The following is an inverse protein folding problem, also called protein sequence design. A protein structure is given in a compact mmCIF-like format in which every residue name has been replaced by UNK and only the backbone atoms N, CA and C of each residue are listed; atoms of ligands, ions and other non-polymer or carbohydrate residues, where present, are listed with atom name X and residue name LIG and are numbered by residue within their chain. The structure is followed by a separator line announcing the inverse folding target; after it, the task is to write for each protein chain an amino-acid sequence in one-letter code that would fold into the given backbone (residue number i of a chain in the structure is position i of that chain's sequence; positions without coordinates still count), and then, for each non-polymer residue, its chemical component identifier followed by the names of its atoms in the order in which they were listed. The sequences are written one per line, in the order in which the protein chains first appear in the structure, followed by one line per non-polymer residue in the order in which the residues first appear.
data_IF_096986601157
#
_entry.id   IF_096986601157
#
_cell.length_a   1.000
_cell.length_b   1.000
_cell.length_c   1.000
_cell.angle_alpha   90.00
_cell.angle_beta   90.00
_cell.angle_gamma   90.00
#
_symmetry.space_group_name_H-M   'P 1'
#
loop_
_entity.id
_entity.type
_entity.pdbx_description
1 polymer ?
#
# COMPACT_ATOMS: atom_id res chain seq x y z
N UNK A 1 25.57 18.29 6.26
CA UNK A 1 26.05 17.04 5.63
C UNK A 1 25.42 16.26 7.11
N UNK A 2 24.26 15.43 7.07
CA UNK A 2 23.77 14.59 8.22
C UNK A 2 23.54 13.53 6.92
N UNK A 3 24.48 12.58 7.21
CA UNK A 3 25.00 10.79 7.18
C UNK A 3 24.28 10.78 8.53
N UNK A 4 22.86 9.75 7.55
CA UNK A 4 22.56 8.81 8.47
C UNK A 4 22.25 7.71 8.04
N UNK A 5 23.22 7.38 8.33
CA UNK A 5 23.33 5.49 7.70
C UNK A 5 22.44 4.98 7.62
N UNK A 6 21.59 4.30 6.87
CA UNK A 6 21.06 3.28 7.24
C UNK A 6 20.94 2.13 8.70
N UNK A 7 20.05 1.82 9.38
CA UNK A 7 20.37 1.53 10.71
C UNK A 7 20.97 0.43 10.76
N UNK A 8 22.24 -0.13 10.90
CA UNK A 8 22.32 -1.10 10.55
C UNK A 8 22.20 -2.08 11.75
N UNK A 9 21.85 -2.36 11.23
CA UNK A 9 21.53 -4.21 11.63
C UNK A 9 20.49 -4.15 13.74
N UNK A 10 20.96 -2.92 13.53
CA UNK A 10 20.00 -3.09 15.31
C UNK A 10 18.60 -2.55 14.95
N UNK A 11 18.17 -3.49 16.01
CA UNK A 11 16.50 -3.29 15.96
C UNK A 11 16.00 -2.70 16.69
N UNK A 12 15.99 -1.32 15.87
CA UNK A 12 15.54 0.34 16.87
C UNK A 12 13.95 0.57 16.27
N UNK A 13 13.21 0.80 16.83
CA UNK A 13 11.57 0.75 16.05
C UNK A 13 11.97 2.40 15.26
N UNK A 14 11.44 2.77 14.24
CA UNK A 14 11.39 3.87 13.83
C UNK A 14 10.81 5.05 14.57
N UNK A 15 11.88 6.34 14.91
CA UNK A 15 11.29 7.44 16.24
C UNK A 15 10.04 8.01 15.30
N UNK A 16 8.74 7.66 16.24
CA UNK A 16 7.81 8.47 15.46
C UNK A 16 7.65 9.99 15.41
N UNK A 17 9.05 10.41 15.43
CA UNK A 17 9.30 11.87 15.47
C UNK A 17 9.53 11.91 14.33
N UNK A 18 9.92 11.17 13.27
CA UNK A 18 10.62 11.67 11.64
C UNK A 18 9.55 12.12 11.41
N UNK A 19 9.73 13.50 10.34
CA UNK A 19 9.24 14.52 9.45
C UNK A 19 8.37 13.56 8.72
N UNK A 20 7.68 13.56 7.65
CA UNK A 20 6.78 12.86 6.56
C UNK A 20 6.67 13.76 5.64
N UNK A 21 8.02 13.84 4.67
CA UNK A 21 8.23 14.90 4.02
C UNK A 21 7.14 14.60 2.38
N UNK A 22 6.44 15.59 2.26
CA UNK A 22 5.80 15.60 1.05
C UNK A 22 6.43 14.80 -0.23
N UNK A 23 7.91 14.98 -0.32
CA UNK A 23 8.29 14.10 -1.69
C UNK A 23 7.70 13.14 -1.26
N UNK A 24 7.94 11.91 -0.31
CA UNK A 24 7.52 10.54 0.09
C UNK A 24 6.12 10.15 -0.20
N UNK A 25 5.38 11.02 0.71
CA UNK A 25 4.02 11.16 0.40
C UNK A 25 3.67 10.99 -0.73
N UNK A 26 4.14 11.89 -1.46
CA UNK A 26 3.50 11.75 -3.54
C UNK A 26 4.08 10.68 -3.74
N UNK A 27 5.46 10.28 -3.50
CA UNK A 27 5.94 9.27 -3.73
C UNK A 27 5.35 7.34 -3.62
N UNK A 28 5.09 7.81 -2.29
CA UNK A 28 4.11 6.61 -2.16
C UNK A 28 2.41 7.07 -2.71
N UNK A 29 1.76 7.97 -3.17
CA UNK A 29 0.58 7.84 -3.50
C UNK A 29 0.95 7.88 -4.70
N UNK A 30 1.76 8.03 -5.42
CA UNK A 30 2.17 7.83 -7.36
C UNK A 30 2.61 6.03 -7.41
N UNK A 31 3.05 4.90 -6.44
CA UNK A 31 3.38 4.21 -6.30
C UNK A 31 1.54 2.95 -6.41
N UNK A 32 0.87 3.88 -5.19
CA UNK A 32 -0.73 3.15 -5.15
C UNK A 32 -1.40 3.69 -6.29
N UNK A 33 -1.47 4.80 -6.99
CA UNK A 33 -1.68 5.26 -8.17
C UNK A 33 -2.83 5.80 -7.85
N UNK A 34 -3.09 6.50 -6.43
CA UNK A 34 -4.25 7.00 -6.35
C UNK A 34 -4.12 8.47 -6.69
N UNK A 35 -4.87 9.26 -6.61
CA UNK A 35 -5.32 10.64 -6.91
C UNK A 35 -4.90 11.30 -5.58
N UNK A 36 -4.70 12.46 -5.82
CA UNK A 36 -4.67 13.59 -4.25
C UNK A 36 -5.78 13.68 -3.44
N UNK A 37 -7.23 13.42 -4.27
CA UNK A 37 -8.38 13.36 -3.99
C UNK A 37 -8.93 11.71 -3.14
N UNK A 38 -8.43 11.05 -3.75
CA UNK A 38 -8.37 9.63 -3.07
C UNK A 38 -7.88 9.52 -2.06
N UNK A 39 -6.36 10.16 -1.22
CA UNK A 39 -5.95 10.18 -0.08
C UNK A 39 -6.63 10.99 0.99
N UNK A 40 -7.31 12.14 0.07
CA UNK A 40 -7.54 13.57 1.17
C UNK A 40 -9.26 12.56 1.67
N UNK A 41 -9.82 11.60 0.89
CA UNK A 41 -11.00 11.57 0.96
C UNK A 41 -10.34 10.24 2.03
N UNK A 42 -9.33 9.08 2.12
CA UNK A 42 -9.23 8.44 3.35
C UNK A 42 -8.78 9.37 4.16
N UNK A 43 -8.41 10.50 4.53
CA UNK A 43 -7.71 11.31 5.46
C UNK A 43 -9.22 11.79 6.00
N UNK A 44 -9.80 12.31 5.04
CA UNK A 44 -11.15 13.16 5.49
C UNK A 44 -10.81 14.52 5.38
N UNK A 45 -10.07 14.94 5.22
CA UNK A 45 -9.24 16.29 4.53
C UNK A 45 -9.89 16.77 3.03
N UNK A 46 -9.55 18.00 2.58
CA UNK A 46 -9.45 18.70 1.13
C UNK A 46 -8.54 18.24 0.40
N UNK A 47 -8.67 18.14 -1.12
CA UNK A 47 -7.55 17.80 -1.71
C UNK A 47 -6.39 19.08 -1.72
N UNK A 48 -6.69 19.70 -1.61
CA UNK A 48 -6.15 21.44 -1.54
C UNK A 48 -5.15 21.03 -0.25
N UNK A 49 -5.46 20.50 0.73
CA UNK A 49 -4.95 20.35 1.80
C UNK A 49 -3.23 18.90 1.72
N UNK A 50 -4.04 18.13 0.66
CA UNK A 50 -2.92 16.86 0.32
C UNK A 50 -1.89 18.02 -0.37
N UNK A 51 -2.39 18.43 -1.64
CA UNK A 51 -1.47 19.30 -2.00
C UNK A 51 -0.82 20.27 -1.82
N UNK A 52 -0.97 20.89 -0.72
CA UNK A 52 -0.39 21.50 0.45
C UNK A 52 0.68 20.34 1.07
N UNK A 53 0.55 19.25 1.61
CA UNK A 53 0.88 18.25 2.52
C UNK A 53 2.36 18.21 1.36
N UNK A 54 1.58 17.30 0.13
CA UNK A 54 3.04 17.12 -0.91
C UNK A 54 4.09 18.06 -0.97
N UNK A 55 3.75 19.42 -0.86
CA UNK A 55 4.74 20.35 -1.37
C UNK A 55 5.49 20.59 0.42
N UNK A 56 4.87 20.77 1.36
CA UNK A 56 5.57 21.50 2.41
C UNK A 56 6.28 20.08 3.71
N UNK A 57 5.77 18.93 3.76
CA UNK A 57 5.37 17.53 4.56
C UNK A 57 4.33 18.24 5.05
N UNK A 58 4.15 16.83 6.15
CA UNK A 58 2.94 16.81 6.66
C UNK A 58 2.96 17.41 8.16
N UNK A 59 1.77 18.18 8.55
CA UNK A 59 2.14 18.99 10.21
C UNK A 59 2.31 17.88 10.82
N UNK A 60 3.16 18.27 11.88
CA UNK A 60 3.03 17.36 13.60
C UNK A 60 1.95 16.88 13.50
N UNK A 61 0.77 17.39 13.54
CA UNK A 61 -0.79 16.99 14.49
C UNK A 61 -0.91 15.95 13.26
N UNK A 62 -1.11 15.92 12.06
CA UNK A 62 -1.37 14.80 10.93
C UNK A 62 -0.59 13.43 11.31
N UNK A 63 0.64 13.67 11.90
CA UNK A 63 1.66 12.46 11.18
C UNK A 63 1.19 11.11 11.30
N UNK A 64 0.39 11.23 13.12
CA UNK A 64 0.15 9.47 13.29
C UNK A 64 -1.01 9.51 12.75
N UNK A 65 -1.79 9.98 12.39
CA UNK A 65 -2.84 9.79 11.23
C UNK A 65 -2.90 9.25 10.12
N UNK A 66 -1.49 9.78 9.58
CA UNK A 66 -0.86 9.62 8.33
C UNK A 66 -0.57 8.13 8.09
N UNK A 67 0.57 7.95 9.58
CA UNK A 67 1.34 7.11 9.36
C UNK A 67 0.36 5.20 9.62
N UNK A 68 -0.67 5.72 10.49
CA UNK A 68 -1.71 4.86 10.76
C UNK A 68 -2.74 4.14 9.33
N UNK A 69 -2.54 5.41 8.64
CA UNK A 69 -3.11 5.04 7.25
C UNK A 69 -2.47 4.47 6.32
N UNK A 70 -1.35 5.04 5.92
CA UNK A 70 -0.20 4.71 5.01
C UNK A 70 0.40 3.28 5.49
N UNK A 71 1.27 3.46 6.45
CA UNK A 71 2.07 2.40 6.94
C UNK A 71 3.30 3.09 7.01
N UNK A 72 4.20 2.46 8.47
CA UNK A 72 5.21 3.41 8.41
C UNK A 72 6.37 2.78 7.50
N UNK A 73 6.67 1.49 7.36
CA UNK A 73 7.13 1.15 6.49
C UNK A 73 7.78 1.68 4.86
N UNK A 74 6.24 1.89 4.76
CA UNK A 74 5.83 2.14 2.98
C UNK A 74 6.21 3.90 3.13
N UNK A 75 6.10 5.05 4.37
CA UNK A 75 6.16 5.68 4.16
C UNK A 75 8.11 6.07 3.95
N UNK A 76 8.72 4.97 4.61
CA UNK A 76 9.88 5.17 5.22
C UNK A 76 10.56 4.81 3.50
N UNK A 77 10.06 4.30 3.12
CA UNK A 77 10.40 3.41 1.68
C UNK A 77 10.57 4.41 0.47
N UNK A 78 9.46 5.31 0.44
CA UNK A 78 8.75 6.16 -0.23
C UNK A 78 9.76 7.35 0.05
N UNK A 79 10.34 7.71 1.17
CA UNK A 79 11.20 9.19 1.50
C UNK A 79 13.05 8.69 0.72
N UNK A 80 13.07 7.10 0.89
CA UNK A 80 14.35 6.44 0.56
C UNK A 80 14.45 6.85 -1.19
N UNK A 81 13.08 6.69 -1.58
CA UNK A 81 12.93 6.86 -2.86
C UNK A 81 12.99 7.40 -3.75
N UNK A 82 12.30 8.96 -2.82
CA UNK A 82 12.55 10.38 -2.97
C UNK A 82 13.98 10.69 -3.41
N UNK A 83 14.51 10.47 -2.00
CA UNK A 83 15.80 10.45 -1.91
C UNK A 83 17.00 10.58 -3.09
N UNK A 84 16.37 9.50 -3.79
CA UNK A 84 17.05 8.63 -4.72
C UNK A 84 18.51 7.26 -4.08
N UNK A 85 18.25 7.10 -2.66
CA UNK A 85 18.93 6.39 -1.89
C UNK A 85 18.28 4.92 -1.96
N UNK A 86 16.94 4.40 -2.89
CA UNK A 86 16.50 3.28 -2.66
C UNK A 86 16.60 2.70 -3.96
N UNK A 87 17.88 1.93 -4.38
CA UNK A 87 18.21 1.40 -5.61
C UNK A 87 17.50 -0.07 -6.26
N UNK A 88 16.64 -0.05 -7.07
CA UNK A 88 16.09 -1.33 -7.50
C UNK A 88 14.21 -1.18 -6.99
N UNK A 89 13.92 -1.93 -8.47
CA UNK A 89 12.26 -2.59 -8.04
C UNK A 89 11.82 -3.04 -7.02
N UNK A 90 12.55 -2.86 -5.52
CA UNK A 90 11.36 -3.20 -4.27
C UNK A 90 10.13 -2.53 -4.13
N UNK A 91 9.57 -2.83 -3.99
CA UNK A 91 8.31 -2.78 -3.63
C UNK A 91 8.02 -2.62 -1.67
N UNK A 92 7.62 -1.55 -1.59
CA UNK A 92 7.12 -1.05 -0.17
C UNK A 92 6.78 -2.39 0.51
N UNK A 93 6.10 -3.09 0.15
CA UNK A 93 5.74 -4.51 0.93
C UNK A 93 7.25 -5.48 0.93
N UNK A 94 8.07 -5.69 -0.27
CA UNK A 94 9.37 -6.27 -0.20
C UNK A 94 10.46 -5.08 0.56
N UNK A 95 10.46 -4.29 1.13
CA UNK A 95 10.99 -3.25 1.68
C UNK A 95 10.81 -3.95 2.81
N UNK A 96 8.94 -3.35 3.63
CA UNK A 96 9.00 -3.87 4.49
C UNK A 96 9.23 -5.50 5.03
N UNK A 97 9.46 -6.41 4.21
CA UNK A 97 9.17 -7.66 4.39
C UNK A 97 11.18 -7.79 4.88
N UNK A 98 12.24 -7.30 3.90
CA UNK A 98 13.28 -7.28 4.28
C UNK A 98 13.83 -6.32 5.19
N UNK A 99 13.22 -5.57 5.42
CA UNK A 99 14.05 -4.50 6.55
C UNK A 99 13.44 -4.07 7.55
N UNK A 100 11.95 -4.64 7.91
CA UNK A 100 11.04 -3.68 9.09
C UNK A 100 10.36 -5.23 9.80
N UNK A 101 10.22 -5.10 10.64
CA UNK A 101 9.43 -6.02 11.99
C UNK A 101 8.11 -6.36 11.60
N UNK A 102 8.03 -7.77 11.42
CA UNK A 102 6.97 -8.60 10.69
C UNK A 102 5.66 -8.40 11.97
N UNK A 103 5.44 -7.33 12.83
CA UNK A 103 4.15 -6.93 13.80
C UNK A 103 3.21 -6.13 12.71
N UNK A 104 3.88 -5.69 11.48
CA UNK A 104 2.62 -4.95 10.57
C UNK A 104 1.73 -6.32 10.41
N UNK A 105 0.48 -6.21 10.58
CA UNK A 105 -0.34 -7.03 10.37
C UNK A 105 -0.21 -6.76 8.70
N UNK A 106 -0.43 -7.42 7.97
CA UNK A 106 -0.56 -7.19 6.47
C UNK A 106 -1.73 -6.17 6.19
N UNK A 107 -1.61 -4.96 5.73
CA UNK A 107 -2.79 -3.83 6.03
C UNK A 107 -3.73 -4.89 5.05
N UNK A 108 -5.31 -4.82 5.91
CA UNK A 108 -6.28 -5.31 4.89
C UNK A 108 -6.71 -4.92 3.49
N UNK A 109 -5.46 -5.24 2.67
CA UNK A 109 -5.52 -5.01 1.06
C UNK A 109 -7.41 -4.35 1.21
N UNK A 110 -7.73 -2.99 1.24
CA UNK A 110 -9.38 -2.40 0.65
C UNK A 110 -9.06 -2.61 -0.89
N UNK A 111 -9.20 -3.60 -1.11
CA UNK A 111 -9.74 -3.98 -2.60
C UNK A 111 -10.72 -3.24 -2.64
N UNK A 112 -10.61 -2.41 -3.31
CA UNK A 112 -12.29 -1.56 -3.94
C UNK A 112 -12.84 -3.08 -4.66
N UNK A 113 -13.66 -3.57 -4.46
CA UNK A 113 -14.52 -4.65 -5.15
C UNK A 113 -14.96 -3.69 -6.16
N UNK A 114 -14.99 -4.16 -7.34
CA UNK A 114 -15.97 -3.43 -8.17
C UNK A 114 -17.31 -3.86 -7.76
N UNK A 115 -18.19 -2.41 -8.06
CA UNK A 115 -19.54 -2.72 -7.56
C UNK A 115 -20.06 -3.74 -7.96
N UNK A 116 -20.40 -4.81 -7.14
CA UNK A 116 -21.05 -6.34 -6.84
C UNK A 116 -21.92 -6.39 -8.61
N UNK A 117 -21.69 -7.09 -9.17
CA UNK A 117 -22.92 -6.63 -10.29
C UNK A 117 -24.59 -7.26 -9.43
N UNK A 118 -25.49 -6.78 -10.55
CA UNK A 118 -26.66 -6.68 -9.77
C UNK A 118 -26.96 -8.08 -10.05
N UNK A 119 -28.15 -8.42 -9.53
CA UNK A 119 -28.89 -9.98 -9.25
C UNK A 119 -28.75 -10.13 -11.04
N UNK A 120 -29.34 -9.62 -11.31
CA UNK A 120 -29.78 -10.24 -13.13
C UNK A 120 -28.19 -9.79 -14.16
N UNK A 121 -27.24 -8.98 -13.51
CA UNK A 121 -25.85 -9.17 -13.95
C UNK A 121 -25.37 -10.54 -13.60
N UNK A 122 -25.39 -11.00 -12.41
CA UNK A 122 -24.69 -12.04 -11.94
C UNK A 122 -25.32 -13.59 -12.55
N UNK A 123 -26.39 -13.58 -12.58
CA UNK A 123 -27.18 -14.22 -13.62
C UNK A 123 -26.23 -14.46 -14.67
N UNK A 124 -26.54 -13.37 -15.48
CA UNK A 124 -26.01 -13.65 -16.41
C UNK A 124 -24.64 -13.84 -16.85
N UNK A 125 -23.56 -13.36 -15.87
CA UNK A 125 -22.26 -14.11 -15.81
C UNK A 125 -22.14 -15.44 -15.41
N UNK A 126 -22.95 -15.93 -14.63
CA UNK A 126 -23.67 -17.08 -14.12
C UNK A 126 -23.90 -18.37 -15.12
N UNK A 127 -24.98 -17.93 -16.14
CA UNK A 127 -25.54 -18.77 -16.62
C UNK A 127 -24.35 -18.70 -18.30
N UNK A 128 -23.69 -17.92 -18.49
CA UNK A 128 -22.50 -18.16 -18.90
C UNK A 128 -21.16 -18.64 -18.96
N UNK A 129 -21.40 -19.58 -17.55
CA UNK A 129 -20.65 -20.51 -17.22
C UNK A 129 -21.56 -21.77 -16.69
N UNK A 130 -21.19 -23.32 -17.71
CA UNK A 130 -22.01 -24.38 -17.11
C UNK A 130 -21.41 -24.69 -15.23
N UNK A 131 -22.11 -24.30 -14.70
CA UNK A 131 -21.37 -24.76 -13.66
C UNK A 131 -20.66 -26.43 -13.32
N UNK A 132 -20.60 -27.24 -14.42
CA UNK A 132 -19.75 -27.89 -14.57
C UNK A 132 -18.13 -27.71 -15.20
N UNK A 133 -18.12 -26.50 -16.34
CA UNK A 133 -16.76 -26.41 -16.73
C UNK A 133 -16.03 -25.32 -15.68
N UNK A 134 -16.90 -24.37 -14.69
CA UNK A 134 -16.60 -23.60 -13.71
C UNK A 134 -15.49 -24.82 -13.11
N UNK A 135 -15.96 -26.00 -12.51
CA UNK A 135 -15.62 -27.03 -11.53
C UNK A 135 -14.51 -27.60 -11.89
N UNK A 136 -14.25 -27.70 -13.08
CA UNK A 136 -12.89 -28.71 -14.06
C UNK A 136 -12.82 -27.51 -14.36
N UNK A 137 -12.23 -26.22 -14.31
CA UNK A 137 -11.55 -25.26 -14.45
C UNK A 137 -10.70 -25.19 -13.09
N UNK A 138 -11.32 -25.10 -11.97
CA UNK A 138 -10.95 -24.70 -10.67
C UNK A 138 -10.19 -25.65 -9.94
N UNK A 139 -10.86 -27.38 -10.12
CA UNK A 139 -9.91 -28.09 -10.54
C UNK A 139 -8.81 -28.58 -11.01
N UNK A 140 -8.14 -28.24 -12.57
CA UNK A 140 -7.31 -28.16 -13.26
C UNK A 140 -6.35 -27.28 -12.84
N UNK A 141 -6.83 -25.85 -11.73
CA UNK A 141 -6.00 -24.89 -11.17
C UNK A 141 -5.20 -25.70 -9.83
N UNK A 142 -6.22 -26.32 -9.28
CA UNK A 142 -5.77 -26.84 -7.99
C UNK A 142 -5.08 -28.34 -8.00
N UNK A 143 -5.23 -28.69 -9.01
CA UNK A 143 -3.79 -29.62 -9.84
C UNK A 143 -2.99 -29.21 -9.71
N UNK A 144 -2.89 -28.79 -10.49
CA UNK A 144 -1.66 -27.27 -11.14
C UNK A 144 -0.58 -26.62 -10.27
N UNK A 145 -1.37 -26.72 -8.54
CA UNK A 145 -0.52 -26.13 -7.84
C UNK A 145 0.12 -26.97 -7.22
N UNK A 146 -0.48 -28.16 -7.22
CA UNK A 146 0.72 -29.33 -6.86
C UNK A 146 0.06 -29.41 -5.05
N UNK A 147 -1.77 -28.98 -4.86
CA UNK A 147 -1.97 -29.03 -3.60
C UNK A 147 -2.95 -30.00 -3.22
N UNK A 148 -2.47 -31.56 -3.75
CA UNK A 148 -3.17 -32.51 -2.92
C UNK A 148 -3.94 -32.22 -1.57
N UNK A 149 -5.43 -32.31 -1.61
CA UNK A 149 -6.68 -32.23 -0.46
C UNK A 149 -6.41 -33.97 0.12
#
# INVERSE_FOLDING_TARGET
MTTNAFPRGEREPLPASVPIEGAALKALRAYEGSAQADLADRLGISQQTVAVWERKGVPYANRDRVRKLLGEAELVWAQLRADGELGGDLSPEQFAAQFYWAEVEPRPQVYRVPAWPSDEAQAKLLASFSEIELLDELRRRADARGTTL
#
